data_IF_606489764942
#
_entry.id   IF_606489764942
#
_cell.length_a   1.000
_cell.length_b   1.000
_cell.length_c   1.000
_cell.angle_alpha   90.00
_cell.angle_beta   90.00
_cell.angle_gamma   90.00
#
_symmetry.space_group_name_H-M   'P 1'
#
loop_
_entity.id
_entity.type
_entity.pdbx_description
1 polymer ?
#
# COMPACT_ATOMS: atom_id res chain seq x y z
N UNK A 1 35.89 -1.76 -27.46
CA UNK A 1 35.02 -1.18 -27.15
C UNK A 1 34.04 -1.13 -26.04
N UNK A 2 34.67 0.04 -25.28
CA UNK A 2 34.32 -0.56 -23.81
C UNK A 2 33.08 0.81 -23.72
N UNK A 3 32.10 -0.09 -23.15
CA UNK A 3 30.72 0.64 -23.06
C UNK A 3 31.17 2.35 -22.14
N UNK A 4 30.35 3.21 -22.73
CA UNK A 4 30.80 4.54 -22.31
C UNK A 4 29.45 4.63 -20.85
N UNK A 5 28.74 3.57 -20.58
CA UNK A 5 27.24 3.88 -19.87
C UNK A 5 27.42 3.54 -18.28
N UNK A 6 28.74 3.57 -18.08
CA UNK A 6 28.78 3.54 -16.27
C UNK A 6 29.07 4.48 -15.60
N UNK A 7 28.07 5.64 -15.73
CA UNK A 7 27.66 6.50 -15.11
C UNK A 7 26.78 5.79 -14.23
N UNK A 8 27.67 5.32 -12.98
CA UNK A 8 26.61 4.52 -12.22
C UNK A 8 25.79 5.70 -11.15
N UNK A 9 24.69 6.43 -11.84
CA UNK A 9 23.71 7.18 -11.50
C UNK A 9 22.88 6.33 -10.57
N UNK A 10 22.51 6.63 -8.90
CA UNK A 10 22.02 6.21 -7.92
C UNK A 10 20.66 5.69 -8.56
N UNK A 11 19.86 4.85 -8.57
CA UNK A 11 18.41 4.40 -8.40
C UNK A 11 17.84 4.20 -7.16
N UNK A 12 16.47 4.17 -7.53
CA UNK A 12 15.65 3.56 -6.80
C UNK A 12 14.06 2.90 -6.98
N UNK A 13 13.44 2.15 -6.26
CA UNK A 13 12.64 1.41 -6.54
C UNK A 13 11.58 1.78 -5.57
N UNK A 14 9.98 2.03 -5.48
CA UNK A 14 9.22 2.03 -4.97
C UNK A 14 8.30 1.32 -5.23
N UNK A 15 7.68 -0.09 -4.60
CA UNK A 15 6.64 -0.50 -4.81
C UNK A 15 5.72 -0.18 -3.83
N UNK A 16 4.77 -0.16 -4.28
CA UNK A 16 3.27 0.27 -3.73
C UNK A 16 2.10 -0.26 -4.63
N UNK A 17 1.41 -1.25 -3.53
CA UNK A 17 -0.18 -1.36 -4.05
C UNK A 17 -0.96 -0.39 -5.35
N UNK A 18 -1.96 -0.51 -6.42
CA UNK A 18 -2.46 0.65 -6.69
C UNK A 18 -3.52 0.76 -5.60
N UNK A 19 -3.99 -0.29 -5.27
CA UNK A 19 -5.34 -1.11 -4.19
C UNK A 19 -4.99 -1.38 -3.02
N UNK A 20 -5.62 -1.02 -2.05
CA UNK A 20 -5.06 -1.29 -0.37
C UNK A 20 -6.55 -1.79 0.00
N UNK A 21 -6.90 -3.10 -0.04
CA UNK A 21 -7.93 -3.12 1.19
C UNK A 21 -7.92 -2.92 2.16
N UNK A 22 -9.03 -2.16 3.29
CA UNK A 22 -8.63 -1.22 4.26
C UNK A 22 -9.17 -2.66 5.26
N UNK A 23 -8.33 -2.71 6.72
CA UNK A 23 -8.13 -3.38 7.67
C UNK A 23 -7.03 -4.77 7.50
N UNK A 24 -6.91 -4.90 6.16
CA UNK A 24 -6.16 -5.80 5.77
C UNK A 24 -4.50 -5.60 5.69
N UNK A 25 -3.50 -6.31 6.02
CA UNK A 25 -2.29 -6.01 5.77
C UNK A 25 -1.63 -5.95 4.60
N UNK A 26 -0.83 -5.06 4.29
CA UNK A 26 -0.43 -4.29 2.57
C UNK A 26 0.97 -3.97 3.04
N UNK A 27 1.94 -3.97 2.17
CA UNK A 27 2.88 -4.30 2.09
C UNK A 27 3.36 -2.94 0.98
N UNK A 28 4.34 -2.26 1.57
CA UNK A 28 5.51 -1.44 1.30
C UNK A 28 6.68 -1.29 1.00
N UNK A 29 7.22 -1.44 -0.02
CA UNK A 29 8.74 -1.78 0.35
C UNK A 29 9.95 -0.87 -0.83
N UNK A 30 10.62 -0.19 -0.74
CA UNK A 30 12.05 0.16 -0.96
C UNK A 30 12.98 -0.10 -1.38
N UNK A 31 13.71 -0.05 -2.32
CA UNK A 31 14.81 -0.59 -3.36
C UNK A 31 16.11 0.59 -3.19
N UNK A 32 17.17 0.56 -2.85
CA UNK A 32 18.19 1.10 -3.89
C UNK A 32 18.89 0.75 -4.33
N UNK A 33 20.04 1.10 -5.18
CA UNK A 33 21.04 0.54 -6.06
C UNK A 33 22.14 1.52 -6.20
N UNK A 34 23.21 0.61 -6.09
CA UNK A 34 24.49 2.38 -6.30
C UNK A 34 24.29 3.16 -5.74
N UNK A 35 24.10 3.53 -4.53
CA UNK A 35 23.82 5.59 -3.72
C UNK A 35 25.54 5.38 -3.78
N UNK A 36 25.57 6.70 -3.79
CA UNK A 36 26.96 7.61 -3.36
C UNK A 36 27.19 8.10 -2.03
N UNK A 37 26.63 8.45 -1.62
CA UNK A 37 26.01 8.64 -0.13
C UNK A 37 24.86 8.22 0.81
N UNK A 38 24.98 8.21 2.05
CA UNK A 38 23.54 8.46 2.67
C UNK A 38 23.17 9.06 2.55
N UNK A 39 21.58 8.23 2.81
CA UNK A 39 20.27 8.86 3.04
C UNK A 39 19.56 8.46 3.83
N UNK A 40 18.25 9.99 4.50
CA UNK A 40 17.27 9.78 5.33
C UNK A 40 16.17 9.60 4.42
N UNK A 41 16.00 8.44 4.49
CA UNK A 41 14.68 7.80 4.08
C UNK A 41 13.28 8.19 4.83
N UNK A 42 12.16 8.29 4.51
CA UNK A 42 11.21 8.26 5.05
C UNK A 42 9.76 8.30 3.91
N UNK A 43 8.96 7.00 4.51
CA UNK A 43 7.67 6.96 3.39
C UNK A 43 6.43 7.18 4.36
N UNK A 44 5.72 8.35 3.81
CA UNK A 44 4.34 8.32 4.51
C UNK A 44 2.88 7.85 3.98
N UNK A 45 2.12 7.46 4.61
CA UNK A 45 0.79 7.34 4.32
C UNK A 45 0.04 8.66 4.50
N UNK A 46 -0.87 9.28 3.70
CA UNK A 46 -1.70 10.06 3.84
C UNK A 46 -3.29 9.93 3.28
N UNK A 47 -3.78 9.78 4.84
CA UNK A 47 -5.32 9.67 4.32
C UNK A 47 -6.03 10.26 5.17
N UNK A 48 -7.31 11.34 5.07
CA UNK A 48 -8.31 11.94 5.35
C UNK A 48 -7.59 12.95 6.03
N UNK A 49 -6.06 14.03 5.93
CA UNK A 49 -5.41 14.75 6.22
C UNK A 49 -4.70 14.27 7.59
N UNK A 50 -4.33 13.09 7.64
CA UNK A 50 -3.72 12.54 9.11
C UNK A 50 -2.30 11.74 7.66
N UNK A 51 -1.33 12.12 8.46
CA UNK A 51 -0.01 11.34 8.07
C UNK A 51 0.43 10.77 8.89
N UNK A 52 0.75 9.21 8.88
CA UNK A 52 1.18 8.03 8.87
C UNK A 52 2.62 6.96 8.73
N UNK A 53 3.62 7.57 9.64
CA UNK A 53 4.80 7.51 8.73
C UNK A 53 4.80 5.82 9.07
N UNK A 54 4.82 5.14 7.75
CA UNK A 54 5.08 3.76 7.74
C UNK A 54 6.85 3.45 8.23
N UNK A 55 7.68 3.83 7.68
CA UNK A 55 9.20 3.68 8.46
C UNK A 55 9.88 4.75 8.07
N UNK A 56 11.07 5.24 8.88
CA UNK A 56 12.28 6.03 8.61
C UNK A 56 13.35 5.58 8.78
N UNK A 57 14.37 5.27 8.17
CA UNK A 57 15.70 4.65 8.31
C UNK A 57 16.58 5.96 8.22
N UNK A 58 17.90 5.62 8.16
CA UNK A 58 19.17 6.01 7.92
C UNK A 58 19.88 5.36 7.16
N UNK A 59 19.93 5.30 5.39
CA UNK A 59 20.77 4.11 4.64
C UNK A 59 21.81 4.47 4.60
N UNK A 60 23.10 3.76 5.18
CA UNK A 60 24.45 3.90 4.22
C UNK A 60 24.77 2.68 3.24
N UNK A 61 23.80 1.84 3.04
CA UNK A 61 24.67 0.68 2.15
C UNK A 61 24.33 1.47 0.74
N UNK A 62 25.12 1.18 0.11
CA UNK A 62 25.02 1.03 -1.21
C UNK A 62 23.99 0.39 -2.30
N UNK A 63 23.62 -0.85 -2.24
CA UNK A 63 22.70 -1.65 -2.21
C UNK A 63 21.44 -1.74 -0.97
N UNK A 64 20.54 -1.39 -0.74
CA UNK A 64 19.53 -1.49 0.36
C UNK A 64 17.67 -1.72 -0.18
N UNK A 65 17.47 -2.80 0.40
CA UNK A 65 15.82 -2.78 0.47
C UNK A 65 15.17 -3.38 1.81
N UNK A 66 14.26 -2.78 1.84
CA UNK A 66 12.86 -2.82 3.04
C UNK A 66 11.79 -2.51 2.52
N UNK A 67 11.23 -3.40 3.19
CA UNK A 67 9.70 -3.66 3.22
C UNK A 67 8.83 -2.88 4.91
N UNK A 68 7.83 -2.31 4.65
CA UNK A 68 6.83 -2.47 5.87
C UNK A 68 5.45 -2.75 5.39
N UNK A 69 5.13 -3.91 6.65
CA UNK A 69 3.48 -3.76 6.84
C UNK A 69 2.91 -2.66 7.11
N UNK A 70 1.23 -2.17 6.68
CA UNK A 70 0.70 -1.42 6.86
C UNK A 70 -0.50 -1.27 6.73
N UNK A 71 -1.48 -1.07 7.76
CA UNK A 71 -2.79 -1.17 7.19
C UNK A 71 -3.64 0.32 7.31
N UNK A 72 -4.61 0.43 6.37
CA UNK A 72 -5.94 1.42 5.91
C UNK A 72 -6.87 1.19 6.99
N UNK A 73 -7.36 2.01 7.32
CA UNK A 73 -8.89 2.85 7.89
C UNK A 73 -9.88 2.13 6.61
N UNK A 74 -11.52 1.91 7.31
CA UNK A 74 -12.32 1.89 5.63
C UNK A 74 -12.41 3.02 5.56
N UNK A 75 -12.48 3.56 3.77
CA UNK A 75 -12.57 4.31 3.34
C UNK A 75 -13.85 4.87 3.43
N UNK A 76 -14.37 6.42 3.79
CA UNK A 76 -15.62 7.20 3.97
C UNK A 76 -16.19 7.40 2.53
N UNK A 77 -16.17 8.87 2.44
CA UNK A 77 -16.85 9.35 1.01
C UNK A 77 -15.64 9.20 0.06
N UNK A 78 -13.98 9.62 0.54
CA UNK A 78 -13.19 9.95 -0.53
C UNK A 78 -11.99 8.33 -0.13
N UNK A 79 -12.34 7.65 -1.32
CA UNK A 79 -11.87 5.98 -0.79
C UNK A 79 -10.15 6.27 -1.53
N UNK A 80 -9.82 7.65 -1.68
CA UNK A 80 -7.95 8.07 -2.27
C UNK A 80 -7.40 8.36 -0.54
N UNK A 81 -5.86 7.79 -1.28
CA UNK A 81 -4.86 7.70 -0.21
C UNK A 81 -3.77 7.89 -0.98
N UNK A 82 -2.56 8.42 -0.31
CA UNK A 82 -1.08 8.93 -0.92
C UNK A 82 -0.35 7.92 0.01
N UNK A 83 0.66 7.82 -0.90
CA UNK A 83 1.99 6.89 -0.13
C UNK A 83 2.81 8.27 -0.52
N UNK A 84 3.82 8.89 0.71
CA UNK A 84 4.66 9.78 -0.36
C UNK A 84 5.78 9.11 0.67
N UNK A 85 7.11 9.17 -0.45
CA UNK A 85 8.31 8.93 -0.25
C UNK A 85 9.15 10.06 -0.47
N UNK A 86 10.34 9.92 0.49
CA UNK A 86 11.68 10.72 0.37
C UNK A 86 12.65 10.30 0.94
N UNK A 87 13.80 10.88 0.14
CA UNK A 87 14.96 10.42 0.71
C UNK A 87 16.02 11.69 -0.03
N UNK A 88 16.60 11.97 1.28
CA UNK A 88 17.87 12.80 1.52
C UNK A 88 19.35 12.89 1.92
N UNK A 89 19.88 13.04 1.20
CA UNK A 89 21.41 12.59 1.55
C UNK A 89 22.06 14.89 1.30
N UNK A 90 23.44 14.41 1.31
CA UNK A 90 24.02 15.88 1.08
C UNK A 90 24.01 16.00 -0.47
N UNK A 91 23.58 15.42 -1.50
CA UNK A 91 23.44 16.23 -2.99
C UNK A 91 22.45 15.31 -3.23
N UNK A 92 21.82 14.86 -2.61
CA UNK A 92 20.79 14.10 -3.22
C UNK A 92 19.37 14.30 -2.78
N UNK A 93 18.20 14.66 -3.06
CA UNK A 93 16.83 14.75 -2.82
C UNK A 93 15.97 14.29 -4.07
N UNK A 94 15.30 12.84 -3.68
CA UNK A 94 14.11 12.55 -3.58
C UNK A 94 12.98 12.41 -3.10
N UNK A 95 11.67 12.96 -4.01
CA UNK A 95 10.24 12.77 -3.32
C UNK A 95 9.97 12.24 -4.37
N UNK A 96 8.83 11.42 -3.88
CA UNK A 96 7.77 11.03 -4.57
C UNK A 96 6.44 11.03 -4.11
N UNK A 97 5.12 10.70 -4.81
CA UNK A 97 3.72 10.80 -4.18
C UNK A 97 3.09 10.17 -5.38
N UNK A 98 2.56 8.65 -4.64
CA UNK A 98 1.74 8.21 -5.37
C UNK A 98 0.58 7.84 -4.75
N UNK A 99 -0.73 7.94 -5.67
CA UNK A 99 -1.92 7.34 -5.21
C UNK A 99 -2.27 6.51 -5.10
N UNK A 100 -3.24 5.87 -4.21
CA UNK A 100 -3.68 4.12 -3.76
C UNK A 100 -4.84 4.57 -3.39
N UNK A 101 -6.08 3.22 -4.23
CA UNK A 101 -7.09 3.46 -3.94
C UNK A 101 -7.38 2.17 -2.33
N UNK A 102 -8.71 3.17 -2.12
CA UNK A 102 -8.82 2.07 -0.55
C UNK A 102 -10.05 1.15 -1.34
N UNK A 103 -10.04 0.01 -1.19
CA UNK A 103 -10.76 -1.12 -1.47
C UNK A 103 -11.80 -1.08 0.35
N UNK A 104 -12.99 -1.03 0.31
CA UNK A 104 -13.45 -1.33 2.05
C UNK A 104 -13.64 -2.85 1.99
N UNK A 105 -13.21 -4.10 2.54
CA UNK A 105 -13.29 -5.09 2.67
C UNK A 105 -14.70 -4.81 3.75
N UNK A 106 -16.05 -5.61 3.14
CA UNK A 106 -17.16 -6.05 3.68
C UNK A 106 -17.57 -7.22 4.19
N UNK A 107 -17.84 -7.75 4.93
CA UNK A 107 -18.15 -9.30 5.07
C UNK A 107 -19.36 -9.49 3.73
N UNK A 108 -18.71 -10.54 3.59
CA UNK A 108 -20.29 -11.25 2.99
C UNK A 108 -21.23 -12.14 3.09
N UNK A 109 -22.22 -11.31 3.24
CA UNK A 109 -23.66 -11.88 3.83
C UNK A 109 -24.02 -12.83 2.62
N UNK A 110 -24.58 -14.20 2.94
CA UNK A 110 -25.27 -15.37 2.25
C UNK A 110 -26.36 -15.26 2.98
N UNK A 111 -27.55 -15.42 2.17
CA UNK A 111 -28.82 -15.68 2.53
C UNK A 111 -29.12 -17.59 2.11
N UNK A 112 -29.51 -18.62 2.65
CA UNK A 112 -29.75 -19.43 2.19
C UNK A 112 -31.53 -20.12 2.82
N UNK A 113 -31.93 -20.00 1.55
CA UNK A 113 -33.12 -20.28 1.88
C UNK A 113 -33.51 -22.00 1.44
N UNK A 114 -34.49 -22.77 2.15
CA UNK A 114 -34.67 -24.38 2.03
C UNK A 114 -34.89 -24.93 0.96
N UNK A 115 -35.44 -23.72 0.39
CA UNK A 115 -35.84 -23.75 -1.42
C UNK A 115 -35.76 -22.43 -1.84
N UNK A 116 -35.41 -22.83 -3.14
CA UNK A 116 -35.44 -21.32 -4.67
C UNK A 116 -37.55 -21.13 -4.79
N UNK A 117 -37.66 -21.81 -4.31
CA UNK A 117 -38.88 -21.58 -4.64
C UNK A 117 -40.22 -21.79 -3.98
N UNK A 118 -40.83 -21.40 -3.39
CA UNK A 118 -42.51 -21.19 -2.45
C UNK A 118 -43.73 -20.92 -3.16
N UNK A 119 -44.85 -22.37 -2.70
CA UNK A 119 -45.85 -21.91 -2.99
C UNK A 119 -46.88 -21.14 -2.72
N UNK A 120 -47.98 -20.58 -2.66
CA UNK A 120 -48.55 -19.15 -1.67
C UNK A 120 -49.32 -20.28 -0.46
N UNK A 121 -48.97 -19.36 0.50
CA UNK A 121 -49.08 -19.96 1.79
C UNK A 121 -48.13 -20.72 2.45
N UNK A 122 -46.97 -21.37 1.82
CA UNK A 122 -45.58 -21.98 2.46
C UNK A 122 -45.59 -21.10 2.93
N UNK A 123 -44.69 -21.91 4.08
CA UNK A 123 -43.35 -20.95 5.07
C UNK A 123 -42.26 -21.69 5.15
N UNK A 124 -41.15 -20.44 4.92
CA UNK A 124 -39.90 -20.82 4.17
C UNK A 124 -39.26 -21.33 5.38
N UNK A 125 -37.94 -21.41 5.81
CA UNK A 125 -37.06 -21.23 6.66
C UNK A 125 -35.87 -21.06 5.70
N UNK A 126 -35.18 -20.12 6.16
CA UNK A 126 -33.62 -19.23 6.00
C UNK A 126 -32.96 -19.12 7.00
N UNK A 127 -31.22 -19.02 6.60
CA UNK A 127 -30.33 -18.80 7.54
C UNK A 127 -29.28 -17.50 6.76
N UNK A 128 -28.97 -16.97 7.57
CA UNK A 128 -28.28 -15.99 7.06
C UNK A 128 -26.66 -16.60 7.74
N UNK A 129 -25.64 -16.49 7.07
CA UNK A 129 -24.25 -16.72 7.30
C UNK A 129 -23.26 -15.49 6.87
N UNK A 130 -22.40 -15.38 7.83
CA UNK A 130 -21.50 -14.25 6.98
C UNK A 130 -20.01 -15.20 7.02
N UNK A 131 -18.94 -14.88 5.76
CA UNK A 131 -18.08 -15.74 4.96
C UNK A 131 -16.79 -14.60 5.98
#
# INVERSE_FOLDING_TARGET
>A
MTDLFSSSCSQYVLLVPTVVRSNSPQTACVQFQSLSEPLSLSVVLEYSNIQTTLFEEFVTKNDYFTCCDFKVPPATSDPLAFISFSAKGNTVNLTERRSVAIENVYNTLFIQTDKPIYKPGQKGCWGAGVS
#
